data_IF_310109063603
#
_entry.id   IF_310109063603
#
_cell.length_a   1.000
_cell.length_b   1.000
_cell.length_c   1.000
_cell.angle_alpha   90.00
_cell.angle_beta   90.00
_cell.angle_gamma   90.00
#
_symmetry.space_group_name_H-M   'P 1'
#
loop_
_entity.id
_entity.type
_entity.pdbx_description
1 polymer ?
#
# COMPACT_ATOMS: atom_id res chain seq x y z
N UNK A 1 -64.04 12.69 2.87
CA UNK A 1 -63.19 12.61 3.72
C UNK A 1 -61.77 12.23 3.42
N UNK A 2 -60.76 12.42 2.83
CA UNK A 2 -59.34 11.66 1.99
C UNK A 2 -58.14 12.45 2.65
N UNK A 3 -57.67 11.37 3.85
CA UNK A 3 -56.07 11.80 4.36
C UNK A 3 -55.32 11.30 3.69
N UNK A 4 -54.73 12.08 2.73
CA UNK A 4 -53.19 12.23 2.07
C UNK A 4 -52.30 11.58 3.13
N UNK A 5 -51.54 10.52 2.97
CA UNK A 5 -50.63 9.76 3.38
C UNK A 5 -49.20 11.16 3.14
N UNK A 6 -48.78 11.93 4.00
CA UNK A 6 -47.80 12.57 4.40
C UNK A 6 -46.78 12.00 3.94
N UNK A 7 -46.06 11.82 2.26
CA UNK A 7 -44.68 11.16 2.10
C UNK A 7 -43.83 11.99 2.87
N UNK A 8 -43.76 11.36 3.98
CA UNK A 8 -42.02 11.92 4.67
C UNK A 8 -40.89 11.17 3.94
N UNK A 9 -40.35 13.01 3.26
CA UNK A 9 -39.10 13.10 2.72
C UNK A 9 -38.26 12.40 3.79
N UNK A 10 -38.25 11.16 3.13
CA UNK A 10 -36.52 10.83 3.66
C UNK A 10 -35.68 11.22 2.84
N UNK A 11 -34.92 11.92 3.74
CA UNK A 11 -33.21 12.79 2.73
C UNK A 11 -32.26 11.36 2.51
N UNK A 12 -33.07 11.14 1.62
CA UNK A 12 -32.02 9.65 0.69
C UNK A 12 -30.92 10.49 0.59
N UNK A 13 -29.65 9.57 1.29
CA UNK A 13 -28.17 10.15 0.93
C UNK A 13 -27.91 10.63 -0.44
N UNK A 14 -27.27 10.86 -1.23
CA UNK A 14 -26.91 10.96 -3.12
C UNK A 14 -26.17 9.57 -2.83
N UNK A 15 -26.88 9.17 -3.94
CA UNK A 15 -26.27 7.64 -4.65
C UNK A 15 -24.69 7.66 -3.97
N UNK A 16 -23.73 8.45 -4.51
CA UNK A 16 -22.38 8.50 -4.13
C UNK A 16 -22.23 8.56 -2.61
N UNK A 17 -23.15 9.02 -1.87
CA UNK A 17 -22.66 9.26 -0.60
C UNK A 17 -23.33 7.49 0.60
N UNK A 18 -24.22 7.40 0.00
CA UNK A 18 -24.58 6.06 0.17
C UNK A 18 -23.87 4.97 -0.27
N UNK A 19 -23.34 5.07 -1.59
CA UNK A 19 -22.28 4.16 -1.70
C UNK A 19 -20.51 4.14 -0.95
N UNK A 20 -20.96 5.07 -0.66
CA UNK A 20 -19.36 5.27 -0.04
C UNK A 20 -19.45 4.78 1.57
N UNK A 21 -20.67 4.90 1.81
CA UNK A 21 -21.38 4.76 3.53
C UNK A 21 -21.26 3.12 3.58
N UNK A 22 -21.87 2.39 2.35
CA UNK A 22 -21.79 0.72 2.27
C UNK A 22 -20.40 0.23 2.67
N UNK A 23 -20.26 0.25 3.66
CA UNK A 23 -19.14 -0.42 4.14
C UNK A 23 -19.36 -1.75 3.48
N UNK A 24 -18.68 -2.70 2.73
CA UNK A 24 -18.63 -4.11 1.84
C UNK A 24 -18.17 -4.58 2.86
N UNK A 25 -19.61 -5.41 3.01
CA UNK A 25 -19.40 -6.27 4.24
C UNK A 25 -18.39 -8.23 3.63
N UNK A 26 -18.00 -7.45 3.12
CA UNK A 26 -17.20 -9.02 2.77
C UNK A 26 -16.13 -9.77 3.78
N UNK A 27 -15.81 -11.01 4.07
CA UNK A 27 -15.30 -12.09 4.85
C UNK A 27 -13.88 -10.78 5.28
N UNK A 28 -13.37 -10.90 6.12
CA UNK A 28 -12.55 -10.19 7.12
C UNK A 28 -11.01 -10.88 6.15
N UNK A 29 -10.38 -9.96 5.14
CA UNK A 29 -9.18 -10.81 4.99
C UNK A 29 -7.86 -11.25 5.72
N UNK A 30 -8.09 -11.91 6.92
CA UNK A 30 -7.23 -12.42 7.82
C UNK A 30 -5.57 -12.83 7.38
N UNK A 31 -5.57 -13.06 5.84
CA UNK A 31 -4.04 -13.08 5.35
C UNK A 31 -3.42 -11.81 5.61
N UNK A 32 -4.21 -10.64 4.86
CA UNK A 32 -3.83 -9.31 5.20
C UNK A 32 -3.36 -8.66 6.30
N UNK A 33 -4.42 -9.32 7.59
CA UNK A 33 -4.20 -8.47 8.64
C UNK A 33 -2.98 -9.52 9.33
N UNK A 34 -2.95 -10.49 9.22
CA UNK A 34 -1.56 -11.62 9.58
C UNK A 34 -0.92 -10.95 9.17
N UNK A 35 -0.56 -10.86 8.39
CA UNK A 35 0.69 -10.34 7.05
C UNK A 35 1.29 -8.62 7.81
N UNK A 36 0.37 -8.01 8.05
CA UNK A 36 0.33 -6.61 8.49
C UNK A 36 1.23 -6.98 10.04
N UNK A 37 0.79 -7.63 10.65
CA UNK A 37 1.03 -8.20 12.36
C UNK A 37 2.19 -8.60 12.37
N UNK A 38 2.38 -9.44 11.14
CA UNK A 38 4.19 -10.42 11.09
C UNK A 38 4.49 -9.15 10.81
N UNK A 39 4.51 -8.26 9.81
CA UNK A 39 5.31 -7.01 9.50
C UNK A 39 6.14 -6.08 10.38
N UNK A 40 5.42 -5.51 11.09
CA UNK A 40 5.70 -4.87 12.72
C UNK A 40 6.14 -5.56 13.64
N UNK A 41 5.24 -6.58 13.80
CA UNK A 41 5.38 -6.95 15.67
C UNK A 41 6.38 -7.45 15.78
N UNK A 42 7.16 -8.62 15.28
CA UNK A 42 8.49 -9.25 15.01
C UNK A 42 9.57 -8.19 15.09
N UNK A 43 9.89 -6.78 14.51
CA UNK A 43 10.47 -5.66 14.23
C UNK A 43 10.62 -4.97 15.55
N UNK A 44 9.51 -4.47 16.19
CA UNK A 44 9.23 -4.33 17.41
C UNK A 44 9.53 -4.51 18.76
N UNK A 45 9.11 -6.05 18.78
CA UNK A 45 9.66 -7.07 19.56
C UNK A 45 11.02 -7.32 19.72
N UNK A 46 11.87 -7.70 18.95
CA UNK A 46 13.19 -7.87 18.77
C UNK A 46 14.23 -5.99 19.04
N UNK A 47 13.62 -4.82 18.68
CA UNK A 47 13.84 -3.74 18.79
C UNK A 47 13.72 -3.65 20.05
N UNK A 48 12.87 -3.95 20.47
CA UNK A 48 12.66 -3.86 22.54
C UNK A 48 13.90 -4.85 23.21
N UNK A 49 13.95 -6.00 22.63
CA UNK A 49 14.57 -7.02 24.03
C UNK A 49 16.03 -6.64 23.51
N UNK A 50 16.42 -5.55 22.01
CA UNK A 50 17.62 -4.82 21.53
C UNK A 50 17.88 -3.46 22.36
N UNK A 51 16.61 -2.92 23.29
CA UNK A 51 16.92 -1.78 23.44
C UNK A 51 17.23 -0.51 22.60
N UNK A 52 16.77 -0.85 21.86
CA UNK A 52 16.80 0.02 20.73
C UNK A 52 15.22 0.27 19.66
N UNK A 53 14.10 0.65 20.88
CA UNK A 53 12.82 0.74 20.22
C UNK A 53 12.78 2.04 19.47
N UNK A 54 13.51 2.71 19.59
CA UNK A 54 12.92 3.72 18.33
C UNK A 54 13.76 3.25 16.95
N UNK A 55 14.68 3.14 16.98
CA UNK A 55 15.04 2.25 15.37
C UNK A 55 13.97 1.32 15.00
N UNK A 56 13.51 0.31 16.15
CA UNK A 56 12.29 -0.75 15.73
C UNK A 56 10.99 0.34 15.60
N UNK A 57 10.56 0.95 15.88
CA UNK A 57 9.53 1.99 15.85
C UNK A 57 9.86 2.25 13.89
N UNK A 58 11.24 3.02 13.82
CA UNK A 58 11.25 3.52 12.27
C UNK A 58 11.09 2.08 11.40
N UNK A 59 11.46 1.10 11.57
CA UNK A 59 11.55 -0.59 10.81
C UNK A 59 9.96 -0.91 10.51
N UNK A 60 9.61 -0.99 11.66
CA UNK A 60 7.89 -0.94 11.73
C UNK A 60 7.45 -0.27 11.04
N UNK A 61 7.70 1.26 10.57
CA UNK A 61 7.20 1.84 10.05
C UNK A 61 7.33 1.38 8.44
N UNK A 62 8.68 1.41 8.25
CA UNK A 62 9.10 1.12 7.03
C UNK A 62 8.11 -0.21 6.54
N UNK A 63 8.18 -1.41 7.17
CA UNK A 63 7.19 -2.06 6.81
C UNK A 63 5.97 -2.09 6.88
N UNK A 64 5.30 -1.35 7.46
CA UNK A 64 3.82 -0.83 7.11
C UNK A 64 3.77 -0.24 5.81
N UNK A 65 4.08 0.97 5.56
CA UNK A 65 4.79 1.42 4.36
C UNK A 65 4.82 0.87 3.16
N UNK A 66 5.81 -0.20 3.61
CA UNK A 66 6.00 -0.85 2.14
C UNK A 66 5.06 -2.21 1.95
N UNK A 67 4.19 -2.10 2.91
CA UNK A 67 2.59 -3.01 3.11
C UNK A 67 1.93 -1.98 2.14
N UNK A 68 1.84 -0.96 1.83
CA UNK A 68 1.10 -0.17 1.08
C UNK A 68 1.13 -0.36 -0.49
N UNK A 69 2.79 -0.63 -0.60
CA UNK A 69 2.85 -0.97 -2.14
C UNK A 69 2.57 -2.29 -2.45
N UNK A 70 2.23 -3.16 -1.42
CA UNK A 70 2.30 -4.82 -1.95
C UNK A 70 1.09 -5.06 -2.75
N UNK A 71 1.11 -4.89 -4.12
CA UNK A 71 -0.04 -5.50 -4.81
C UNK A 71 0.23 -6.76 -5.26
N UNK A 72 -0.87 -7.58 -5.86
CA UNK A 72 -0.66 -9.32 -6.43
C UNK A 72 0.26 -8.74 -7.29
N UNK A 73 1.37 -9.80 -7.78
CA UNK A 73 1.80 -9.76 -9.11
C UNK A 73 3.21 -10.90 -9.00
N UNK A 74 4.14 -10.64 -9.80
CA UNK A 74 5.49 -11.32 -10.08
C UNK A 74 6.28 -10.81 -8.72
N UNK A 75 7.02 -11.99 -8.26
CA UNK A 75 8.33 -11.75 -7.48
C UNK A 75 9.09 -10.24 -7.76
N UNK A 76 9.51 -10.45 -9.65
CA UNK A 76 10.31 -9.65 -9.90
C UNK A 76 9.53 -8.15 -9.62
N UNK A 77 8.33 -8.37 -10.10
CA UNK A 77 7.50 -7.09 -9.99
C UNK A 77 7.34 -6.66 -8.82
N UNK A 78 7.33 -7.68 -7.70
CA UNK A 78 7.08 -7.12 -6.29
C UNK A 78 8.60 -6.19 -5.41
N UNK A 79 9.60 -7.35 -5.58
CA UNK A 79 10.92 -6.41 -5.59
C UNK A 79 10.80 -5.34 -6.07
N UNK A 80 10.57 -4.83 -7.55
CA UNK A 80 10.89 -3.27 -8.07
C UNK A 80 9.65 -2.33 -6.80
N UNK A 81 8.31 -2.83 -6.79
CA UNK A 81 7.57 -2.23 -6.21
C UNK A 81 7.65 -1.49 -4.94
N UNK A 82 8.43 -2.82 -4.42
CA UNK A 82 8.75 -2.71 -2.76
C UNK A 82 10.25 -2.07 -2.90
N UNK A 83 11.79 -2.36 -3.48
CA UNK A 83 12.64 -1.91 -3.02
C UNK A 83 12.64 -0.46 -4.06
N UNK A 84 12.11 -0.14 -4.73
CA UNK A 84 12.64 1.17 -5.22
C UNK A 84 11.78 2.09 -4.35
N UNK A 85 11.01 2.18 -4.11
CA UNK A 85 9.98 3.24 -3.26
C UNK A 85 10.41 3.30 -1.53
N UNK A 86 11.26 2.01 -1.25
CA UNK A 86 12.24 1.43 0.26
C UNK A 86 13.29 2.65 -0.13
N UNK A 87 14.16 2.86 -0.82
CA UNK A 87 15.23 3.06 -1.36
C UNK A 87 15.24 4.82 -1.11
N UNK A 88 13.84 4.98 -2.25
CA UNK A 88 13.69 6.46 -1.90
C UNK A 88 13.27 6.91 -0.80
N UNK A 89 12.44 6.28 0.09
CA UNK A 89 12.41 6.50 1.48
C UNK A 89 13.28 6.57 2.42
N UNK A 90 13.90 6.01 2.19
CA UNK A 90 15.64 5.73 2.99
C UNK A 90 16.04 7.21 2.77
N UNK A 91 16.09 7.51 1.55
CA UNK A 91 16.80 8.61 1.09
C UNK A 91 16.52 9.89 1.85
N UNK A 92 14.86 10.00 1.50
CA UNK A 92 13.99 11.63 2.12
C UNK A 92 14.30 11.00 3.89
N UNK A 93 14.09 9.73 4.32
CA UNK A 93 14.93 9.95 5.70
C UNK A 93 16.04 10.55 6.27
N UNK A 94 16.96 9.92 5.66
CA UNK A 94 18.01 10.69 5.41
C UNK A 94 18.51 12.08 5.22
N UNK A 95 17.60 12.77 4.20
CA UNK A 95 18.10 14.04 3.89
C UNK A 95 16.86 14.99 4.49
N UNK A 96 15.57 14.42 5.28
CA UNK A 96 15.37 15.05 6.39
C UNK A 96 15.43 15.51 7.71
N UNK A 97 16.44 14.31 8.32
CA UNK A 97 17.07 14.10 9.40
C UNK A 97 18.40 15.03 9.65
N UNK A 98 18.92 15.00 8.14
CA UNK A 98 20.03 15.97 8.14
C UNK A 98 19.64 17.66 8.05
N UNK A 99 18.55 17.49 7.44
CA UNK A 99 17.91 18.82 7.30
C UNK A 99 17.46 19.65 8.63
N UNK A 100 16.77 18.60 9.53
CA UNK A 100 15.95 18.60 10.65
C UNK A 100 17.67 18.89 11.53
N UNK A 101 18.25 18.51 11.80
CA UNK A 101 19.76 18.90 12.48
C UNK A 101 20.16 20.07 12.44
N UNK A 102 20.24 20.64 10.69
CA UNK A 102 21.23 21.68 10.40
C UNK A 102 20.44 23.23 9.70
N UNK A 103 19.04 22.91 9.65
CA UNK A 103 18.32 23.66 9.23
C UNK A 103 17.21 24.80 10.26
N UNK A 104 17.08 26.07 10.01
CA UNK A 104 16.08 26.82 10.88
C UNK A 104 14.85 26.45 10.10
N UNK A 105 13.94 26.66 11.04
CA UNK A 105 12.66 26.26 10.68
C UNK A 105 12.27 26.61 8.89
N UNK A 106 12.31 27.72 8.51
CA UNK A 106 11.91 28.46 7.60
C UNK A 106 12.50 27.71 6.54
N UNK A 107 14.32 27.58 6.90
CA UNK A 107 15.03 26.61 5.79
C UNK A 107 14.18 24.89 4.79
N UNK A 108 13.65 24.35 6.31
CA UNK A 108 13.51 23.44 7.08
C UNK A 108 12.01 22.85 6.05
N UNK A 109 11.00 24.08 6.26
CA UNK A 109 10.18 24.20 5.40
C UNK A 109 10.06 23.96 3.94
N UNK A 110 11.18 25.13 3.67
CA UNK A 110 11.06 25.47 2.20
C UNK A 110 11.39 24.02 1.22
N UNK A 111 12.66 23.16 2.20
CA UNK A 111 13.20 22.17 1.29
C UNK A 111 12.28 20.80 1.66
N UNK A 112 11.48 21.16 2.78
CA UNK A 112 10.49 19.73 2.55
C UNK A 112 9.15 20.25 1.55
N UNK A 113 8.73 21.12 1.39
CA UNK A 113 7.94 21.46 -0.09
C UNK A 113 8.59 21.60 -1.41
N UNK A 114 9.90 22.14 -1.74
CA UNK A 114 11.02 21.65 -2.79
C UNK A 114 10.71 19.99 -3.27
N UNK A 115 10.65 19.05 -1.86
CA UNK A 115 11.24 17.93 -1.90
C UNK A 115 9.71 17.41 -2.40
N UNK A 116 8.64 18.20 -1.83
CA UNK A 116 7.14 18.16 -2.13
C UNK A 116 7.06 18.24 -3.80
N UNK A 117 7.47 19.28 -4.22
CA UNK A 117 6.90 19.30 -6.04
C UNK A 117 7.74 18.29 -6.53
N UNK A 118 9.45 18.20 -6.28
CA UNK A 118 9.87 16.93 -7.09
C UNK A 118 9.41 16.05 -7.34
N UNK A 119 8.37 15.25 -5.86
CA UNK A 119 7.87 13.80 -5.34
C UNK A 119 6.72 13.97 -6.41
N UNK A 120 5.94 14.94 -6.57
CA UNK A 120 4.78 15.58 -7.03
C UNK A 120 5.21 15.14 -8.65
N UNK A 121 5.96 15.52 -9.26
CA UNK A 121 6.46 15.83 -10.45
C UNK A 121 7.04 14.52 -10.79
N UNK A 122 7.97 13.98 -10.40
CA UNK A 122 8.04 11.99 -10.14
C UNK A 122 7.01 10.83 -10.11
N UNK A 123 5.76 11.48 -9.06
CA UNK A 123 4.57 11.02 -9.68
C UNK A 123 4.01 10.97 -10.63
N UNK A 124 3.71 11.58 -11.31
CA UNK A 124 3.44 12.04 -13.02
C UNK A 124 4.11 10.88 -14.15
N UNK A 125 5.09 9.79 -13.67
CA UNK A 125 6.34 9.04 -14.44
C UNK A 125 5.13 7.77 -14.61
N UNK A 126 4.75 7.20 -13.30
CA UNK A 126 3.54 6.35 -13.02
C UNK A 126 3.83 5.76 -11.73
N UNK A 127 3.64 4.59 -11.74
CA UNK A 127 2.71 4.12 -10.39
C UNK A 127 3.66 3.93 -9.60
N UNK A 128 4.95 3.28 -10.25
CA UNK A 128 6.27 3.22 -8.55
C UNK A 128 6.66 4.24 -8.46
N UNK A 129 7.23 5.11 -9.59
CA UNK A 129 7.97 6.58 -9.46
C UNK A 129 6.55 7.35 -8.25
N UNK A 130 5.24 7.29 -8.42
CA UNK A 130 4.38 7.69 -7.84
C UNK A 130 4.60 7.07 -6.14
N UNK A 131 4.43 5.44 -6.06
CA UNK A 131 4.71 5.19 -4.81
C UNK A 131 6.65 5.63 -3.77
N UNK A 132 7.02 6.05 -5.08
CA UNK A 132 8.74 6.60 -5.04
C UNK A 132 8.50 7.38 -4.48
N UNK A 133 8.00 8.93 -4.76
CA UNK A 133 7.59 10.07 -4.64
C UNK A 133 6.75 9.95 -3.23
N UNK A 134 6.09 9.76 -2.56
CA UNK A 134 4.98 9.57 -1.54
C UNK A 134 5.99 8.75 -0.57
N UNK A 135 7.10 8.14 -0.71
CA UNK A 135 7.83 7.28 -0.11
C UNK A 135 8.89 8.96 0.41
N UNK A 136 10.13 8.95 -0.69
CA UNK A 136 10.62 10.12 -0.28
C UNK A 136 10.09 11.24 0.70
N UNK A 137 8.76 11.68 0.68
CA UNK A 137 7.79 12.62 1.41
C UNK A 137 8.01 12.20 3.00
N UNK A 138 7.01 11.24 2.74
CA UNK A 138 7.46 10.31 4.17
C UNK A 138 8.20 10.30 4.63
N UNK A 139 9.55 9.93 4.43
CA UNK A 139 10.67 9.70 4.71
C UNK A 139 11.25 10.76 4.99
N UNK A 140 11.37 11.86 4.62
CA UNK A 140 11.63 13.29 4.78
C UNK A 140 10.82 14.33 5.84
N UNK A 141 9.55 13.90 6.03
CA UNK A 141 9.02 13.95 7.45
C UNK A 141 9.00 13.46 8.57
N UNK A 142 9.42 12.11 8.24
CA UNK A 142 9.92 11.52 9.68
C UNK A 142 11.01 11.69 9.46
N UNK A 143 12.30 12.03 9.15
CA UNK A 143 13.87 11.67 9.36
C UNK A 143 13.64 13.76 9.95
N UNK A 144 13.26 14.72 9.51
CA UNK A 144 12.78 15.58 10.31
C UNK A 144 12.10 16.14 11.38
N UNK A 145 11.35 15.30 11.71
CA UNK A 145 10.36 15.75 12.88
C UNK A 145 10.18 14.97 13.83
N UNK A 146 11.25 13.41 13.86
CA UNK A 146 11.24 12.27 14.90
C UNK A 146 13.05 12.47 15.13
N UNK A 147 13.04 13.24 16.43
CA UNK A 147 14.35 13.06 17.27
C UNK A 147 14.94 12.00 17.25
N UNK A 148 15.44 11.14 17.01
CA UNK A 148 16.05 9.75 16.85
C UNK A 148 17.03 9.48 17.90
N UNK A 149 17.40 9.06 18.82
CA UNK A 149 18.75 9.14 19.89
C UNK A 149 19.89 8.30 18.92
N UNK A 150 21.11 9.13 18.69
CA UNK A 150 22.01 8.40 18.09
C UNK A 150 22.00 8.98 16.45
N UNK A 151 23.40 8.91 16.14
CA UNK A 151 24.11 9.27 14.36
C UNK A 151 22.38 9.29 13.59
N UNK A 152 21.97 10.61 12.90
CA UNK A 152 20.88 10.31 12.09
C UNK A 152 20.96 9.20 10.55
N UNK A 153 22.16 8.39 10.51
CA UNK A 153 22.61 7.36 9.64
C UNK A 153 21.81 6.26 9.90
N UNK A 154 21.45 5.98 11.20
CA UNK A 154 21.33 4.47 11.72
C UNK A 154 19.93 4.64 11.64
N UNK A 155 18.94 5.83 11.40
CA UNK A 155 17.68 5.55 11.47
C UNK A 155 17.69 5.15 9.89
N UNK A 156 18.67 4.51 8.22
CA UNK A 156 18.39 4.56 7.62
C UNK A 156 18.80 2.68 7.33
N UNK A 157 19.37 2.00 7.70
CA UNK A 157 19.77 0.90 7.95
C UNK A 157 18.22 -0.05 8.82
N UNK A 158 17.95 0.99 9.61
CA UNK A 158 16.64 0.39 10.46
C UNK A 158 15.40 0.68 9.57
N UNK A 159 15.18 1.22 8.60
CA UNK A 159 14.07 1.82 7.71
C UNK A 159 14.20 0.31 6.50
N UNK A 160 15.62 0.57 6.20
CA UNK A 160 15.37 -0.67 4.58
C UNK A 160 15.79 -1.85 5.86
N UNK A 161 15.77 -2.08 6.58
CA UNK A 161 15.53 -3.99 7.26
C UNK A 161 13.99 -3.73 7.10
N UNK A 162 13.10 -3.20 7.98
CA UNK A 162 11.76 -2.81 7.38
C UNK A 162 11.14 -3.37 6.38
N UNK A 163 11.40 -2.36 5.28
CA UNK A 163 11.20 -2.47 3.86
C UNK A 163 11.32 -3.98 3.62
N UNK A 164 13.04 -4.74 3.85
CA UNK A 164 13.50 -5.87 3.64
C UNK A 164 12.61 -6.97 4.30
N UNK A 165 12.42 -6.71 5.33
CA UNK A 165 11.76 -7.44 6.12
C UNK A 165 10.81 -7.93 5.02
N UNK A 166 9.58 -6.87 4.96
CA UNK A 166 8.16 -7.04 4.45
C UNK A 166 8.49 -7.97 3.16
N UNK A 167 9.22 -7.65 2.32
CA UNK A 167 9.95 -7.88 1.02
C UNK A 167 9.96 -9.32 1.23
N UNK A 168 10.97 -10.11 2.30
CA UNK A 168 11.38 -11.03 2.91
C UNK A 168 10.10 -12.03 2.67
N UNK A 169 9.35 -11.36 3.76
CA UNK A 169 7.45 -12.06 4.04
C UNK A 169 7.21 -12.40 2.78
N UNK A 170 6.82 -10.99 1.62
CA UNK A 170 6.22 -11.10 0.33
C UNK A 170 6.87 -12.50 -0.33
N UNK A 171 7.92 -12.99 -0.31
CA UNK A 171 8.71 -13.71 -1.10
C UNK A 171 8.67 -15.34 -0.55
N UNK A 172 8.32 -15.73 0.70
CA UNK A 172 8.18 -16.38 1.57
C UNK A 172 6.63 -17.20 2.60
N UNK A 173 5.82 -16.29 2.57
CA UNK A 173 4.60 -16.26 2.76
C UNK A 173 3.72 -16.58 1.17
N UNK A 174 3.26 -17.66 0.83
CA UNK A 174 2.40 -17.68 -0.59
C UNK A 174 1.04 -16.99 -0.18
N UNK A 175 1.03 -16.12 -0.86
CA UNK A 175 -0.45 -15.27 -1.46
C UNK A 175 -1.84 -16.61 -1.67
N UNK A 176 -2.93 -16.27 -1.13
CA UNK A 176 -4.03 -16.98 -2.16
C UNK A 176 -4.28 -17.45 -3.62
N UNK A 177 -3.85 -16.08 -4.42
CA UNK A 177 -3.72 -16.02 -5.37
C UNK A 177 -2.20 -16.66 -6.02
N UNK A 178 -1.29 -17.19 -5.52
CA UNK A 178 -0.24 -17.73 -5.92
C UNK A 178 -0.37 -19.51 -6.12
N UNK A 179 -1.09 -19.64 -4.61
CA UNK A 179 -1.47 -20.94 -4.43
C UNK A 179 -1.82 -22.11 -5.57
N UNK A 180 -2.47 -20.95 -7.28
CA UNK A 180 -2.52 -21.65 -7.85
C UNK A 180 -1.38 -21.88 -9.43
N UNK A 181 -0.51 -21.03 -9.08
CA UNK A 181 0.73 -20.83 -9.87
C UNK A 181 2.09 -21.14 -9.20
N UNK A 182 2.37 -20.87 -7.79
CA UNK A 182 3.08 -20.50 -7.22
C UNK A 182 4.35 -22.39 -6.65
N UNK A 183 3.53 -23.37 -7.17
CA UNK A 183 4.27 -24.55 -7.26
C UNK A 183 5.28 -24.77 -8.29
N UNK A 184 5.35 -24.02 -9.13
CA UNK A 184 6.26 -24.47 -10.42
C UNK A 184 6.87 -22.57 -10.21
N UNK A 185 8.67 -23.14 -10.15
CA UNK A 185 9.54 -22.12 -9.95
C UNK A 185 9.97 -21.12 -11.41
N UNK A 186 8.92 -21.19 -12.19
CA UNK A 186 8.99 -20.39 -13.23
C UNK A 186 8.58 -18.88 -12.97
N UNK A 187 9.73 -18.09 -12.02
CA UNK A 187 9.87 -16.81 -11.77
C UNK A 187 9.30 -15.27 -12.93
N UNK A 188 8.63 -16.25 -13.86
CA UNK A 188 9.07 -15.09 -15.21
C UNK A 188 7.81 -14.65 -15.67
N UNK A 189 6.93 -15.23 -15.12
CA UNK A 189 5.74 -15.04 -15.94
C UNK A 189 3.89 -15.03 -15.49
N UNK A 190 4.05 -15.43 -14.19
CA UNK A 190 2.71 -16.07 -13.61
C UNK A 190 2.31 -14.93 -12.77
N UNK A 191 2.69 -13.75 -13.02
CA UNK A 191 1.69 -12.78 -12.38
C UNK A 191 1.29 -12.36 -13.62
N UNK A 192 1.65 -11.78 -14.48
CA UNK A 192 1.30 -11.61 -16.04
C UNK A 192 -0.26 -12.89 -16.46
N UNK A 193 0.41 -13.89 -15.85
CA UNK A 193 -0.85 -14.65 -16.27
C UNK A 193 -1.76 -14.61 -15.19
N UNK A 194 -1.52 -14.63 -14.51
CA UNK A 194 -3.16 -14.68 -13.33
C UNK A 194 -3.64 -13.21 -13.86
N UNK A 195 -3.00 -11.99 -14.17
CA UNK A 195 -3.75 -11.27 -14.89
C UNK A 195 -4.17 -11.22 -16.01
N UNK A 196 -3.64 -11.79 -16.97
CA UNK A 196 -4.38 -12.14 -18.10
C UNK A 196 -5.79 -13.46 -17.84
N UNK A 197 -5.47 -14.14 -16.72
CA UNK A 197 -6.67 -15.42 -16.72
C UNK A 197 -7.78 -14.78 -15.67
N UNK A 198 -7.49 -13.86 -15.08
CA UNK A 198 -8.76 -12.70 -14.22
C UNK A 198 -9.19 -11.65 -15.22
N UNK A 199 -9.28 -11.19 -16.65
CA UNK A 199 -9.42 -10.76 -17.29
C UNK A 199 -10.52 -11.80 -18.00
N UNK A 200 -10.01 -12.97 -18.80
CA UNK A 200 -11.00 -13.75 -19.30
C UNK A 200 -11.93 -14.61 -18.58
N UNK A 201 -11.58 -14.57 -17.07
CA UNK A 201 -12.90 -14.61 -16.03
C UNK A 201 -13.64 -13.29 -16.14
N UNK A 202 -13.24 -12.32 -15.95
CA UNK A 202 -14.03 -11.60 -16.00
C UNK A 202 -14.75 -11.16 -17.25
N UNK A 203 -14.88 -11.50 -18.25
CA UNK A 203 -15.28 -11.62 -20.25
C UNK A 203 -16.08 -12.56 -20.04
N UNK A 204 -15.79 -13.68 -19.08
CA UNK A 204 -16.76 -14.85 -19.21
C UNK A 204 -18.07 -14.80 -18.72
N UNK A 205 -17.65 -14.31 -17.43
CA UNK A 205 -18.60 -13.53 -16.69
C UNK A 205 -19.83 -12.41 -17.01
N UNK A 206 -19.38 -11.69 -17.75
CA UNK A 206 -19.86 -10.36 -18.31
C UNK A 206 -20.74 -11.35 -19.53
N UNK A 207 -20.18 -12.72 -20.40
CA UNK A 207 -21.30 -13.07 -21.58
C UNK A 207 -22.31 -13.83 -20.99
N UNK A 208 -21.65 -14.61 -19.53
CA UNK A 208 -22.76 -15.18 -19.75
C UNK A 208 -23.74 -14.47 -18.63
N UNK A 209 -23.63 -13.09 -18.21
CA UNK A 209 -24.55 -12.46 -17.93
C UNK A 209 -25.16 -11.68 -18.96
N UNK A 210 -24.93 -11.77 -20.15
CA UNK A 210 -25.42 -11.14 -21.52
C UNK A 210 -25.98 -12.68 -21.75
N UNK A 211 -25.82 -12.91 -21.93
CA UNK A 211 -26.14 -14.16 -22.64
C UNK A 211 -27.91 -14.80 -21.48
N UNK A 212 -27.51 -14.44 -19.85
CA UNK A 212 -28.79 -15.10 -19.44
C UNK A 212 -29.91 -13.92 -19.48
N UNK A 213 -29.47 -12.46 -19.55
CA UNK A 213 -30.10 -11.73 -19.87
C UNK A 213 -30.75 -12.12 -21.43
N UNK A 214 -30.42 -12.23 -22.19
CA UNK A 214 -31.38 -12.80 -23.62
C UNK A 214 -32.04 -13.91 -23.44
N UNK A 215 -31.89 -14.50 -22.66
CA UNK A 215 -32.84 -15.84 -22.20
C UNK A 215 -33.73 -15.56 -21.25
N UNK A 216 -34.06 -14.66 -20.80
CA UNK A 216 -34.88 -14.43 -20.04
C UNK A 216 -35.70 -13.07 -21.07
N UNK A 217 -35.67 -12.02 -22.05
CA UNK A 217 -36.50 -11.36 -22.83
C UNK A 217 -36.56 -12.38 -23.87
N UNK A 218 -35.88 -13.09 -24.06
CA UNK A 218 -36.75 -14.57 -25.44
C UNK A 218 -38.03 -15.24 -24.91
N UNK A 219 -37.95 -15.22 -23.65
CA UNK A 219 -39.23 -16.31 -22.98
C UNK A 219 -40.08 -15.16 -21.91
N UNK A 220 -40.13 -13.83 -22.01
CA UNK A 220 -40.93 -13.03 -22.01
C UNK A 220 -41.57 -12.75 -23.90
N UNK A 221 -41.39 -12.99 -24.57
CA UNK A 221 -41.73 -12.28 -25.65
C UNK A 221 -42.65 -13.45 -26.66
#
# INVERSE_FOLDING_TARGET
MFSTPARRASHALPPWLAHALNAQRGPVPWNAVVRGALAGGPLLVAAMVAGRTSLGVVAAIAAMLAGINDRPGSRRTSVRRIGVPALAGAAGLLAGTYAGLHLGAVALTLVLTALGLVAGGVSAVGPVASAAGTQVLVGGALGAGMPLPGPGWQSVPAFLVGAGWLLLLRLVLPTPASLAGDLRLDFRFDGERAAVAGVYEAVAALLDAAGTGDAVARRAA
#
